data_IF_846262899488
#
_entry.id   IF_846262899488
#
_cell.length_a   1.000
_cell.length_b   1.000
_cell.length_c   1.000
_cell.angle_alpha   90.00
_cell.angle_beta   90.00
_cell.angle_gamma   90.00
#
_symmetry.space_group_name_H-M   'P 1'
#
loop_
_entity.id
_entity.type
_entity.pdbx_description
1 polymer ?
#
# COMPACT_ATOMS: atom_id res chain seq x y z
N UNK A 1 5.24 -15.69 -13.23
CA UNK A 1 6.46 -16.51 -13.09
C UNK A 1 5.24 -16.61 -11.39
N UNK A 2 5.01 -17.83 -11.28
CA UNK A 2 4.01 -18.38 -10.04
C UNK A 2 4.65 -17.42 -8.86
N UNK A 3 3.66 -16.28 -8.36
CA UNK A 3 4.46 -16.08 -6.92
C UNK A 3 4.69 -17.02 -5.86
N UNK A 4 6.43 -17.09 -5.55
CA UNK A 4 5.63 -18.23 -4.15
C UNK A 4 5.50 -17.59 -2.87
N UNK A 5 4.65 -17.74 -2.42
CA UNK A 5 3.65 -17.45 -1.10
C UNK A 5 4.54 -18.22 -0.54
N UNK A 6 5.19 -17.86 1.08
CA UNK A 6 5.59 -18.41 2.02
C UNK A 6 4.47 -18.51 3.35
N UNK A 7 3.39 -17.80 3.20
CA UNK A 7 2.53 -17.38 4.37
C UNK A 7 1.83 -17.07 3.61
N UNK A 8 0.76 -16.63 5.09
CA UNK A 8 -0.67 -16.42 4.12
C UNK A 8 -0.57 -14.50 4.33
N UNK A 9 -1.19 -14.57 3.28
CA UNK A 9 -2.04 -12.84 3.23
C UNK A 9 -2.77 -12.66 4.43
N UNK A 10 -2.57 -11.73 5.29
CA UNK A 10 -3.48 -11.12 6.35
C UNK A 10 -4.29 -10.40 6.33
N UNK A 11 -3.99 -9.23 5.21
CA UNK A 11 -4.41 -8.08 4.97
C UNK A 11 -5.73 -8.04 4.56
N UNK A 12 -6.54 -7.80 4.84
CA UNK A 12 -8.66 -7.17 4.65
C UNK A 12 -8.44 -6.11 4.45
N UNK A 13 -9.52 -5.47 3.86
CA UNK A 13 -10.11 -4.05 3.93
C UNK A 13 -11.53 -3.97 3.91
N UNK A 14 -11.96 -2.86 4.71
CA UNK A 14 -13.38 -2.65 4.27
C UNK A 14 -14.14 -1.17 3.86
N UNK A 15 -14.40 -1.59 3.02
CA UNK A 15 -14.52 -0.51 1.59
C UNK A 15 -15.41 0.53 2.87
N UNK A 16 -16.40 0.26 3.56
CA UNK A 16 -17.19 0.86 4.05
C UNK A 16 -16.93 1.48 5.40
N UNK A 17 -15.98 0.89 5.73
CA UNK A 17 -14.81 1.64 7.24
C UNK A 17 -14.10 2.73 6.61
N UNK A 18 -13.46 2.34 5.46
CA UNK A 18 -12.44 2.26 4.97
C UNK A 18 -10.89 2.25 5.97
N UNK A 19 -10.71 1.13 6.44
CA UNK A 19 -9.76 0.51 7.58
C UNK A 19 -9.10 -1.02 7.04
N UNK A 20 -8.05 -1.00 6.95
CA UNK A 20 -7.52 -2.33 6.74
C UNK A 20 -7.67 -3.06 8.06
N UNK A 21 -8.49 -4.67 7.84
CA UNK A 21 -8.76 -5.65 8.58
C UNK A 21 -8.06 -6.66 8.72
N UNK A 22 -7.20 -7.13 9.92
CA UNK A 22 -6.55 -9.06 9.76
C UNK A 22 -7.50 -9.54 9.98
N UNK A 23 -6.96 -10.66 9.15
CA UNK A 23 -7.84 -11.75 8.63
C UNK A 23 -9.13 -11.90 8.92
N UNK A 24 -9.85 -10.95 9.08
CA UNK A 24 -11.63 -11.54 9.85
C UNK A 24 -12.46 -11.06 8.26
N UNK A 25 -13.01 -12.13 7.69
CA UNK A 25 -13.87 -11.22 6.85
C UNK A 25 -14.99 -10.68 7.05
N UNK A 26 -15.30 -10.17 8.33
CA UNK A 26 -16.29 -9.48 8.56
C UNK A 26 -15.42 -8.31 9.38
N UNK A 27 -15.40 -6.76 8.78
CA UNK A 27 -15.15 -5.96 9.20
C UNK A 27 -15.87 -5.64 11.35
N UNK A 28 -14.94 -5.59 11.84
CA UNK A 28 -15.37 -5.64 13.54
C UNK A 28 -15.71 -4.62 14.15
N UNK A 29 -15.72 -3.44 13.14
CA UNK A 29 -16.73 -1.74 13.24
C UNK A 29 -17.97 -1.82 13.18
N UNK A 30 -18.11 -2.18 11.88
CA UNK A 30 -19.50 -1.92 11.19
C UNK A 30 -20.01 -3.25 10.48
N UNK A 31 -19.57 -4.49 10.49
CA UNK A 31 -19.80 -6.04 10.73
C UNK A 31 -20.13 -6.16 9.08
N UNK A 32 -19.54 -5.33 8.04
CA UNK A 32 -19.60 -5.82 6.92
C UNK A 32 -18.66 -6.62 6.21
N UNK A 33 -18.89 -7.22 4.90
CA UNK A 33 -18.00 -8.08 4.21
C UNK A 33 -16.93 -7.25 4.13
N UNK A 34 -15.06 -7.87 3.85
CA UNK A 34 -14.08 -7.53 4.20
C UNK A 34 -13.49 -8.29 2.84
N UNK A 35 -12.66 -7.92 1.83
CA UNK A 35 -11.93 -8.54 0.97
C UNK A 35 -10.59 -8.50 1.41
N UNK A 36 -10.14 -9.51 0.44
CA UNK A 36 -8.32 -9.57 0.68
C UNK A 36 -7.93 -8.45 -0.10
N UNK A 37 -6.74 -7.83 -0.21
CA UNK A 37 -5.97 -6.99 -0.57
C UNK A 37 -4.93 -7.72 -1.48
N UNK A 38 -4.95 -7.70 -2.67
CA UNK A 38 -4.29 -8.49 -3.46
C UNK A 38 -2.47 -7.52 -3.24
N UNK A 39 -1.91 -8.26 -2.29
CA UNK A 39 -0.39 -7.80 -2.27
C UNK A 39 0.66 -8.83 -3.41
N UNK A 40 1.84 -8.24 -3.21
CA UNK A 40 2.81 -9.09 -3.44
C UNK A 40 3.70 -10.00 -2.23
N UNK A 41 3.97 -11.26 -2.49
CA UNK A 41 4.83 -11.93 -1.58
C UNK A 41 6.07 -10.71 -1.20
N UNK A 42 6.75 -11.23 0.24
CA UNK A 42 6.08 -11.80 1.18
C UNK A 42 4.83 -11.26 2.11
N UNK A 43 4.14 -10.09 1.55
CA UNK A 43 3.32 -9.70 2.69
C UNK A 43 3.40 -9.07 3.55
N UNK A 44 4.97 -8.64 3.69
CA UNK A 44 4.80 -7.78 5.10
C UNK A 44 4.83 -6.46 4.75
N UNK A 45 3.19 -6.06 5.14
CA UNK A 45 2.84 -5.12 5.15
C UNK A 45 2.62 -4.33 6.29
N UNK A 46 2.94 -2.69 6.66
CA UNK A 46 2.86 -1.70 7.62
C UNK A 46 1.99 -0.68 7.28
N UNK A 47 2.06 0.34 8.57
CA UNK A 47 1.34 1.89 8.35
C UNK A 47 2.54 3.09 7.28
N UNK A 48 2.39 3.35 6.18
CA UNK A 48 3.38 4.40 5.76
C UNK A 48 2.95 5.19 7.08
N UNK A 49 4.00 6.08 7.60
CA UNK A 49 4.01 7.55 8.30
C UNK A 49 4.23 8.55 7.70
N UNK A 50 4.02 10.12 8.40
CA UNK A 50 4.05 10.63 7.70
C UNK A 50 5.42 11.38 7.06
N UNK A 51 6.43 10.76 7.32
CA UNK A 51 7.88 11.00 6.29
C UNK A 51 7.59 9.67 5.08
N UNK A 52 6.99 9.17 5.12
CA UNK A 52 6.69 7.79 3.67
C UNK A 52 5.88 8.85 3.11
N UNK A 53 4.90 9.55 3.46
CA UNK A 53 3.63 9.82 3.09
C UNK A 53 3.87 11.13 2.56
N UNK A 54 4.98 11.75 2.66
CA UNK A 54 5.08 13.27 2.77
C UNK A 54 6.46 12.49 1.19
N UNK A 55 7.60 11.48 1.31
CA UNK A 55 8.32 11.52 0.28
C UNK A 55 7.87 10.60 -0.88
N UNK A 56 6.95 9.92 -0.49
CA UNK A 56 5.77 9.57 -1.87
C UNK A 56 5.00 10.49 -2.62
N UNK A 57 4.61 11.92 -1.65
CA UNK A 57 3.66 13.17 -3.15
C UNK A 57 4.91 13.60 -3.49
N UNK A 58 5.72 14.14 -2.95
CA UNK A 58 6.81 15.05 -3.38
C UNK A 58 7.47 14.03 -4.38
N UNK A 59 7.69 12.59 -4.66
CA UNK A 59 8.10 11.66 -5.50
C UNK A 59 6.25 12.06 -6.90
N UNK A 60 5.60 11.26 -6.97
CA UNK A 60 4.40 11.50 -7.46
C UNK A 60 4.47 13.04 -7.88
N UNK A 61 4.91 14.00 -7.47
CA UNK A 61 4.36 15.18 -8.09
C UNK A 61 5.73 15.86 -9.23
N UNK A 62 7.01 15.13 -8.51
CA UNK A 62 8.26 15.24 -9.71
C UNK A 62 7.69 14.56 -10.81
N UNK A 63 7.18 13.70 -10.92
CA UNK A 63 6.97 12.79 -11.99
C UNK A 63 5.90 13.04 -12.88
N UNK A 64 4.81 13.46 -12.50
CA UNK A 64 3.43 13.61 -12.78
C UNK A 64 2.97 15.39 -12.92
N UNK A 65 3.24 16.23 -11.76
CA UNK A 65 3.29 17.54 -12.04
C UNK A 65 2.93 17.77 -10.52
N UNK A 66 2.82 18.93 -9.96
CA UNK A 66 2.46 19.49 -8.92
C UNK A 66 0.78 19.16 -8.42
N UNK A 67 0.39 18.71 -7.14
CA UNK A 67 -0.64 18.28 -6.57
C UNK A 67 -0.97 16.75 -6.74
N UNK A 68 -0.06 16.14 -8.11
CA UNK A 68 -0.52 14.89 -8.32
C UNK A 68 -0.17 13.67 -7.07
N UNK A 69 0.32 14.06 -6.17
CA UNK A 69 0.81 13.73 -4.84
C UNK A 69 0.05 13.28 -4.11
N UNK A 70 -0.74 14.56 -3.56
CA UNK A 70 -2.01 14.91 -2.79
C UNK A 70 -2.95 14.03 -3.24
N UNK A 71 -3.29 13.84 -5.00
CA UNK A 71 -4.76 13.06 -5.53
C UNK A 71 -4.31 12.11 -5.08
N UNK A 72 -3.16 11.67 -5.34
CA UNK A 72 -2.83 9.93 -5.24
C UNK A 72 -2.92 9.63 -3.98
N UNK A 73 -2.44 10.39 -3.12
CA UNK A 73 -2.56 9.74 -1.54
C UNK A 73 -3.39 11.46 -0.82
N UNK A 74 -4.45 11.13 -0.54
CA UNK A 74 -5.40 12.17 0.04
C UNK A 74 -4.95 11.90 1.32
N UNK A 75 -5.14 13.20 2.17
CA UNK A 75 -5.24 13.14 3.88
C UNK A 75 -6.13 12.66 4.19
N UNK A 76 -6.31 11.93 5.66
CA UNK A 76 -6.91 11.43 6.64
C UNK A 76 -7.38 9.90 6.04
N UNK A 77 -6.44 9.76 4.63
CA UNK A 77 -6.79 7.68 4.31
C UNK A 77 -5.57 7.45 4.82
N UNK A 78 -5.94 6.04 5.45
CA UNK A 78 -4.55 5.22 5.73
C UNK A 78 -3.89 4.30 4.31
N UNK A 79 -2.53 4.86 4.92
CA UNK A 79 -1.40 4.51 3.73
C UNK A 79 -1.01 2.85 4.20
N UNK A 80 -0.49 1.89 3.15
CA UNK A 80 -0.05 0.96 4.15
C UNK A 80 0.71 1.08 2.79
N UNK A 81 1.82 0.25 3.27
CA UNK A 81 3.18 -0.18 2.40
C UNK A 81 3.68 -1.50 2.28
N UNK A 82 3.85 -2.61 1.43
CA UNK A 82 4.13 -4.22 1.31
C UNK A 82 5.19 -3.83 0.64
N UNK A 83 6.44 -4.23 1.18
CA UNK A 83 7.60 -4.52 0.87
C UNK A 83 7.47 -5.91 -0.10
N UNK A 84 7.81 -5.70 -1.43
CA UNK A 84 8.34 -6.56 -2.79
C UNK A 84 9.34 -6.50 -2.95
N UNK A 85 9.42 -7.69 -3.81
CA UNK A 85 11.43 -8.26 -4.23
C UNK A 85 11.36 -7.32 -5.66
N UNK A 86 12.67 -7.15 -5.06
CA UNK A 86 13.35 -5.91 -6.50
C UNK A 86 15.03 -6.17 -5.98
N UNK A 87 15.73 -5.53 -7.29
CA UNK A 87 17.06 -5.62 -7.10
C UNK A 87 17.45 -4.92 -5.76
N UNK A 88 16.98 -3.78 -5.08
CA UNK A 88 17.00 -2.99 -3.91
C UNK A 88 15.33 -2.86 -3.23
N UNK A 89 15.60 -2.10 -1.87
CA UNK A 89 14.22 -1.21 -1.76
C UNK A 89 13.03 -1.86 -2.52
N UNK A 90 12.13 -1.94 -2.44
CA UNK A 90 10.92 -1.70 -3.47
C UNK A 90 9.64 -1.53 -2.47
N UNK A 91 9.05 -0.99 -2.36
CA UNK A 91 7.42 -1.18 -1.29
C UNK A 91 6.59 -0.55 -2.40
N UNK A 92 5.04 -1.59 -2.45
CA UNK A 92 4.29 -1.15 -2.78
C UNK A 92 3.23 0.04 -1.85
N UNK A 93 2.45 0.65 -2.85
CA UNK A 93 1.46 1.31 -1.89
C UNK A 93 0.34 0.73 -1.95
N UNK A 94 -0.48 1.26 -0.85
CA UNK A 94 -1.83 0.54 -0.96
C UNK A 94 -2.32 1.26 -0.12
N UNK A 95 -3.06 1.99 -1.01
CA UNK A 95 -5.09 2.65 -0.51
C UNK A 95 -6.12 2.53 -0.35
N UNK A 96 -7.22 2.77 0.77
CA UNK A 96 -8.91 1.79 -0.10
C UNK A 96 -8.54 0.72 -0.75
N UNK A 97 -8.29 -0.45 0.35
CA UNK A 97 -8.12 -1.74 -0.21
C UNK A 97 -7.24 -1.84 -1.59
N UNK A 98 -6.67 -1.24 -1.97
CA UNK A 98 -5.68 -1.49 -3.45
C UNK A 98 -4.28 -1.10 -3.58
N UNK A 99 -3.32 -1.95 -3.97
CA UNK A 99 -1.94 -1.58 -4.37
C UNK A 99 -2.42 -0.57 -5.58
N UNK A 100 -2.16 0.37 -5.27
CA UNK A 100 -2.09 1.07 -6.97
C UNK A 100 -0.73 1.91 -7.07
N UNK A 101 0.53 1.41 -6.87
CA UNK A 101 1.57 2.10 -6.95
C UNK A 101 2.84 1.35 -6.55
N UNK A 102 4.33 1.49 -7.09
CA UNK A 102 5.17 0.83 -6.27
C UNK A 102 6.32 1.94 -6.08
N UNK A 103 6.93 2.04 -4.91
CA UNK A 103 8.14 3.07 -5.07
C UNK A 103 9.44 1.92 -5.43
N UNK A 104 10.70 2.05 -6.20
CA UNK A 104 12.02 1.33 -5.70
C UNK A 104 12.72 2.13 -5.87
N UNK A 105 13.78 2.57 -4.92
CA UNK A 105 15.27 2.38 -4.91
C UNK A 105 16.23 2.58 -6.12
N UNK A 106 16.34 3.78 -7.24
CA UNK A 106 16.81 3.39 -8.34
C UNK A 106 18.39 3.63 -8.50
N UNK A 107 18.84 2.69 -8.19
CA UNK A 107 20.72 2.59 -8.16
C UNK A 107 20.88 3.19 -9.11
N UNK A 108 20.21 3.57 -10.41
CA UNK A 108 21.24 3.98 -11.70
C UNK A 108 21.22 5.88 -11.30
N UNK A 109 20.23 6.52 -10.62
CA UNK A 109 20.54 7.44 -10.42
C UNK A 109 21.23 8.47 -9.90
N UNK A 110 22.12 9.13 -10.09
CA UNK A 110 23.38 9.73 -9.42
C UNK A 110 22.78 10.99 -9.20
#
# INVERSE_FOLDING_TARGET
>A
MAAIRLGKNHLRWCDECNLPILENEKCPKCGNTTHEVEITPPGEVRPAFEHDIKMIRDLVDRQFGEGSGLELLPEGHVVLLNKAPSLDRMDEIIIDGRTIASIRYDLGKK
#
